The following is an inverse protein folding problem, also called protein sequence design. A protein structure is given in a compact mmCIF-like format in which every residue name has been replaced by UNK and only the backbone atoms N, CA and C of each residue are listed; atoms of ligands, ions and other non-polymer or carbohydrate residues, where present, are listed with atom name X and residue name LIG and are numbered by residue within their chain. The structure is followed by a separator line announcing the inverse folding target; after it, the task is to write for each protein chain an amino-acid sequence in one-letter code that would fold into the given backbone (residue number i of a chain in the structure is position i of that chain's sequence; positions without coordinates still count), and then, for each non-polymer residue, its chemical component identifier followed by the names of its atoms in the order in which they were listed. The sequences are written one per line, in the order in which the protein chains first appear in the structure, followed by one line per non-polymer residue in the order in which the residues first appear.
data_IF_475506465123
#
_entry.id   IF_475506465123
#
_cell.length_a   1.000
_cell.length_b   1.000
_cell.length_c   1.000
_cell.angle_alpha   90.00
_cell.angle_beta   90.00
_cell.angle_gamma   90.00
#
_symmetry.space_group_name_H-M   'P 1'
#
loop_
_entity.id
_entity.type
_entity.pdbx_description
1 polymer ?
#
# COMPACT_ATOMS: atom_id res chain seq x y z
N UNK A 1 21.67 -6.63 -11.73
CA UNK A 1 21.27 -7.98 -11.52
C UNK A 1 19.97 -8.42 -11.73
N UNK A 2 19.56 -9.84 -12.13
CA UNK A 2 17.55 -10.06 -12.61
C UNK A 2 17.17 -10.27 -11.10
N UNK A 3 17.87 -10.72 -9.81
CA UNK A 3 17.56 -10.71 -8.49
C UNK A 3 17.36 -12.50 -8.78
N UNK A 4 17.49 -13.19 -9.66
CA UNK A 4 16.72 -14.59 -9.70
C UNK A 4 16.85 -15.19 -8.71
N UNK A 5 17.83 -15.34 -8.26
CA UNK A 5 18.63 -16.36 -7.06
C UNK A 5 18.40 -15.24 -5.68
N UNK A 6 17.46 -14.70 -5.55
CA UNK A 6 16.78 -14.39 -4.44
C UNK A 6 15.44 -14.61 -4.32
N UNK A 7 15.10 -14.59 -3.11
CA UNK A 7 13.29 -14.94 -2.53
C UNK A 7 12.27 -13.94 -3.05
N UNK A 8 11.37 -13.94 -3.70
CA UNK A 8 10.47 -13.09 -4.56
C UNK A 8 10.12 -12.29 -3.60
N UNK A 9 10.09 -12.52 -2.34
CA UNK A 9 9.99 -11.20 -0.96
C UNK A 9 10.84 -11.72 0.27
N UNK A 10 11.63 -10.80 0.87
CA UNK A 10 11.94 -10.86 1.88
C UNK A 10 11.77 -9.64 3.15
N UNK A 11 11.85 -10.03 4.02
CA UNK A 11 11.84 -8.65 4.76
C UNK A 11 13.06 -8.67 5.99
N UNK A 12 13.97 -7.88 6.15
CA UNK A 12 14.83 -7.50 6.47
C UNK A 12 15.03 -6.60 7.47
N UNK A 13 15.55 -6.36 9.17
CA UNK A 13 15.53 -5.51 9.86
C UNK A 13 17.44 -4.64 9.50
N UNK A 14 16.97 -3.12 9.80
CA UNK A 14 18.15 -2.35 9.54
C UNK A 14 19.04 -2.75 10.26
N UNK A 15 20.11 -2.86 9.53
CA UNK A 15 21.30 -2.30 10.54
C UNK A 15 21.87 -1.91 12.14
N UNK A 16 21.20 -0.54 11.94
CA UNK A 16 21.40 0.44 12.98
C UNK A 16 20.17 1.34 13.14
N UNK A 17 19.98 1.59 13.88
CA UNK A 17 18.53 2.74 14.76
C UNK A 17 18.66 3.58 13.75
N UNK A 18 17.57 3.63 13.00
CA UNK A 18 17.73 4.85 11.79
C UNK A 18 16.30 5.48 11.53
N UNK A 19 16.21 6.43 11.84
CA UNK A 19 14.26 7.67 11.72
C UNK A 19 14.46 7.52 10.46
N UNK A 20 13.35 7.63 9.96
CA UNK A 20 13.25 7.48 8.30
C UNK A 20 11.93 8.34 8.50
N UNK A 21 11.62 9.61 7.23
CA UNK A 21 10.40 9.90 7.30
C UNK A 21 9.30 9.91 9.04
N UNK A 22 9.87 10.69 9.87
CA UNK A 22 9.66 10.86 11.35
C UNK A 22 9.16 9.27 12.05
N UNK A 23 9.57 8.49 11.48
CA UNK A 23 9.22 7.01 11.96
C UNK A 23 10.93 5.88 12.27
N UNK A 24 10.69 5.34 13.13
CA UNK A 24 11.56 4.75 13.71
C UNK A 24 11.39 3.28 12.71
N UNK A 25 12.88 3.18 11.51
CA UNK A 25 12.62 2.05 11.11
C UNK A 25 12.77 0.70 11.58
N UNK A 26 11.95 -0.35 11.80
CA UNK A 26 11.61 -1.38 12.96
C UNK A 26 12.41 -2.71 11.57
N UNK A 27 11.53 -2.25 10.35
CA UNK A 27 11.10 -3.38 9.60
C UNK A 27 11.35 -2.75 8.06
N UNK A 28 12.36 -3.43 6.89
CA UNK A 28 12.22 -3.31 5.43
C UNK A 28 11.59 -4.40 4.49
N UNK A 29 10.48 -4.23 4.18
CA UNK A 29 10.15 -5.04 3.18
C UNK A 29 10.84 -5.24 1.79
N UNK A 30 10.93 -6.07 1.28
CA UNK A 30 11.52 -6.34 -0.38
C UNK A 30 10.68 -6.98 -0.89
N UNK A 31 10.49 -6.79 -2.40
CA UNK A 31 10.09 -7.45 -3.38
C UNK A 31 10.68 -7.39 -5.10
N UNK A 32 11.17 -8.52 -5.11
CA UNK A 32 11.44 -8.21 -6.72
C UNK A 32 10.46 -8.92 -7.45
N UNK A 33 10.25 -8.38 -8.58
CA UNK A 33 9.75 -9.04 -9.95
C UNK A 33 10.37 -9.49 -10.49
N UNK A 34 11.68 -10.47 -10.71
CA UNK A 34 12.48 -10.59 -11.42
C UNK A 34 12.16 -12.07 -12.31
N UNK A 35 11.39 -12.29 -11.55
CA UNK A 35 10.33 -14.07 -12.33
C UNK A 35 9.72 -13.03 -13.75
N UNK A 36 9.38 -12.24 -13.87
CA UNK A 36 8.61 -11.16 -14.91
C UNK A 36 9.13 -10.68 -15.64
N UNK A 37 9.58 -11.28 -17.04
CA UNK A 37 10.11 -10.38 -17.82
C UNK A 37 9.86 -9.35 -18.63
N UNK A 38 8.08 -9.21 -18.59
CA UNK A 38 7.60 -7.63 -19.00
C UNK A 38 7.83 -6.98 -17.89
N UNK A 39 8.26 -6.86 -16.60
CA UNK A 39 8.62 -5.73 -15.68
C UNK A 39 9.47 -5.25 -16.39
N UNK A 40 10.95 -5.68 -16.15
CA UNK A 40 12.41 -4.72 -16.86
C UNK A 40 13.13 -5.36 -18.13
N UNK A 41 13.46 -4.60 -18.71
CA UNK A 41 14.92 -5.22 -19.77
C UNK A 41 15.19 -6.28 -19.27
N UNK A 42 16.07 -7.32 -20.49
CA UNK A 42 16.97 -8.50 -19.72
C UNK A 42 17.84 -7.99 -18.96
N UNK A 43 18.27 -8.90 -17.93
CA UNK A 43 19.42 -8.99 -17.03
C UNK A 43 19.04 -7.87 -15.87
N UNK A 44 17.85 -7.09 -15.89
CA UNK A 44 17.60 -6.15 -14.90
C UNK A 44 16.42 -6.54 -14.35
N UNK A 45 15.99 -6.08 -13.02
CA UNK A 45 14.67 -6.42 -11.90
C UNK A 45 14.24 -5.30 -11.54
N UNK A 46 12.87 -5.25 -10.93
CA UNK A 46 12.72 -4.17 -10.14
C UNK A 46 12.33 -4.52 -9.16
N UNK A 47 13.03 -3.44 -8.19
CA UNK A 47 12.58 -3.59 -6.69
C UNK A 47 11.71 -2.62 -6.03
N UNK A 48 10.19 -3.34 -5.60
CA UNK A 48 9.86 -2.62 -4.38
C UNK A 48 10.12 -2.94 -3.03
N UNK A 49 10.21 -1.88 -2.17
CA UNK A 49 10.58 -1.34 -0.77
C UNK A 49 9.63 -0.63 -0.28
N UNK A 50 9.16 -1.40 0.93
CA UNK A 50 7.97 -0.74 1.45
C UNK A 50 8.43 -0.77 3.03
N UNK A 51 8.12 0.51 4.33
CA UNK A 51 8.74 0.39 5.22
C UNK A 51 7.13 1.21 5.72
N UNK A 52 7.24 1.66 6.93
CA UNK A 52 6.28 3.03 7.81
C UNK A 52 6.51 3.91 7.48
N UNK A 53 5.65 4.98 7.26
CA UNK A 53 6.20 6.40 6.89
C UNK A 53 4.77 7.31 8.19
N UNK A 54 5.30 8.34 8.47
CA UNK A 54 4.42 9.32 8.71
C UNK A 54 3.47 10.36 7.94
N UNK A 55 2.22 9.98 8.04
CA UNK A 55 1.70 11.03 7.10
C UNK A 55 2.23 12.43 7.35
N UNK A 56 1.69 12.82 8.65
CA UNK A 56 1.87 14.20 9.29
C UNK A 56 3.16 14.79 9.03
N UNK A 57 4.73 13.96 8.67
CA UNK A 57 5.47 14.48 8.70
C UNK A 57 5.45 14.38 7.00
N UNK A 58 5.09 14.06 6.54
CA UNK A 58 5.15 14.79 4.70
C UNK A 58 4.09 15.44 5.05
N UNK A 59 3.19 15.38 5.26
CA UNK A 59 2.44 16.62 4.83
C UNK A 59 2.56 18.14 5.01
N UNK A 60 3.56 18.08 6.77
CA UNK A 60 4.01 18.76 6.95
C UNK A 60 5.06 19.94 5.65
N UNK A 61 5.73 19.07 4.86
CA UNK A 61 6.69 19.06 3.54
C UNK A 61 6.02 19.34 2.56
N UNK A 62 4.32 18.71 2.33
CA UNK A 62 3.86 19.30 0.66
C UNK A 62 3.38 20.61 0.58
N UNK A 63 3.72 21.27 1.23
CA UNK A 63 3.46 22.76 0.91
C UNK A 63 4.92 23.20 0.64
N UNK A 64 6.22 22.46 0.27
CA UNK A 64 7.83 23.05 -0.03
C UNK A 64 8.08 21.70 -1.15
N UNK A 65 7.47 22.29 -2.35
CA UNK A 65 8.24 20.99 -3.33
C UNK A 65 9.91 20.59 -3.30
N UNK A 66 10.83 21.87 -3.21
CA UNK A 66 12.12 21.56 -3.14
C UNK A 66 12.19 20.88 -1.96
N UNK A 67 11.89 21.12 -0.88
CA UNK A 67 12.32 20.55 0.69
C UNK A 67 11.50 18.90 0.67
N UNK A 68 10.64 18.56 -0.28
CA UNK A 68 9.81 16.86 -0.23
C UNK A 68 10.58 16.13 -1.45
N UNK A 69 10.84 17.02 -2.20
CA UNK A 69 12.03 16.45 -3.26
C UNK A 69 12.95 15.83 -2.39
N UNK A 70 13.67 16.65 -2.05
CA UNK A 70 14.72 16.55 -1.31
C UNK A 70 14.96 15.11 -0.46
N UNK A 71 13.91 15.63 0.54
CA UNK A 71 13.54 14.54 1.52
C UNK A 71 13.05 13.11 0.88
N UNK A 72 12.79 12.96 -0.25
CA UNK A 72 12.25 11.73 -0.99
C UNK A 72 13.74 11.35 -0.63
N UNK A 73 14.97 11.79 -1.58
CA UNK A 73 15.86 11.70 -1.91
C UNK A 73 16.78 11.19 -0.90
N UNK A 74 16.82 11.96 0.68
CA UNK A 74 17.46 11.79 1.74
C UNK A 74 17.08 10.11 2.10
N UNK A 75 15.50 9.66 2.14
CA UNK A 75 15.18 8.45 2.49
C UNK A 75 15.30 7.88 1.24
N UNK A 76 15.42 7.34 0.09
CA UNK A 76 16.06 6.87 -1.11
C UNK A 76 17.46 6.52 -0.40
N UNK A 77 18.34 7.75 -0.22
CA UNK A 77 19.62 7.24 -0.22
C UNK A 77 20.28 6.21 0.84
N UNK A 78 19.25 6.75 2.55
CA UNK A 78 18.97 6.18 3.60
C UNK A 78 18.99 4.18 3.77
N UNK A 79 17.97 4.57 2.68
CA UNK A 79 17.47 2.86 2.15
C UNK A 79 18.24 1.88 1.66
N UNK A 80 18.46 3.04 0.19
CA UNK A 80 20.11 2.43 -0.56
C UNK A 80 20.91 1.79 0.60
N UNK A 81 21.60 2.71 1.56
CA UNK A 81 22.90 2.25 2.45
C UNK A 81 22.53 1.06 3.02
N UNK A 82 20.93 0.89 4.02
CA UNK A 82 20.91 -0.20 4.42
C UNK A 82 20.90 -1.57 3.15
N UNK A 83 20.44 -1.66 2.04
CA UNK A 83 20.01 -2.57 1.37
C UNK A 83 21.28 -2.74 1.06
N UNK A 84 22.30 -2.35 0.97
CA UNK A 84 23.92 -2.39 0.74
C UNK A 84 24.24 -3.39 1.99
N UNK A 85 24.44 -3.11 2.51
CA UNK A 85 24.66 -4.73 3.56
C UNK A 85 23.89 -6.14 3.35
N UNK A 86 22.78 -5.98 2.42
CA UNK A 86 21.80 -6.97 2.07
C UNK A 86 22.69 -7.65 0.84
N UNK A 87 22.89 -6.74 -0.15
CA UNK A 87 22.68 -7.01 -1.41
C UNK A 87 24.50 -5.84 -1.49
N UNK A 88 25.28 -6.42 -1.63
CA UNK A 88 26.60 -5.53 -1.79
C UNK A 88 27.01 -5.24 -3.38
N UNK A 89 27.31 -4.19 -3.15
CA UNK A 89 27.26 -3.39 -5.01
C UNK A 89 25.84 -2.96 -5.40
N UNK A 90 24.71 -3.19 -4.88
CA UNK A 90 23.22 -2.95 -5.12
C UNK A 90 23.23 -1.23 -5.54
N UNK A 91 24.06 -0.14 -4.91
CA UNK A 91 23.96 0.70 -5.06
C UNK A 91 24.50 1.67 -6.51
N UNK A 92 25.68 0.77 -7.46
CA UNK A 92 25.82 1.04 -8.73
C UNK A 92 25.54 0.22 -9.62
N UNK A 93 24.35 -0.36 -9.35
CA UNK A 93 23.11 -1.06 -10.01
C UNK A 93 22.21 -0.34 -10.46
N UNK A 94 21.91 0.88 -9.87
CA UNK A 94 20.62 1.43 -9.57
C UNK A 94 20.33 1.85 -10.81
N UNK A 95 19.66 1.77 -11.85
CA UNK A 95 19.36 3.01 -12.66
C UNK A 95 18.47 3.97 -12.74
N UNK A 96 17.01 3.78 -12.20
CA UNK A 96 16.11 4.48 -11.79
C UNK A 96 15.69 4.63 -10.27
N UNK A 97 15.25 5.31 -9.90
CA UNK A 97 14.30 5.39 -7.98
C UNK A 97 13.23 6.39 -8.17
N UNK A 98 12.00 5.55 -7.80
CA UNK A 98 10.88 6.53 -7.35
C UNK A 98 10.63 6.15 -6.03
N UNK A 99 10.11 7.25 -5.26
CA UNK A 99 9.67 7.55 -4.07
C UNK A 99 7.90 7.99 -3.65
N UNK A 100 7.26 6.73 -3.61
CA UNK A 100 5.89 6.81 -3.38
C UNK A 100 5.75 7.41 -1.89
N UNK A 101 4.70 8.15 -1.20
CA UNK A 101 4.74 8.89 0.23
C UNK A 101 3.18 8.93 0.72
N UNK A 102 3.34 8.61 1.49
CA UNK A 102 1.52 8.85 2.37
C UNK A 102 0.84 10.17 1.24
N UNK A 103 1.05 10.54 1.45
CA UNK A 103 1.00 12.51 0.88
C UNK A 103 0.69 11.52 -1.25
N UNK A 104 1.45 10.87 -1.30
CA UNK A 104 1.24 10.78 -2.71
C UNK A 104 -0.05 9.82 -3.07
N UNK A 105 0.06 8.80 -2.35
CA UNK A 105 -1.32 8.10 -2.23
C UNK A 105 -1.88 8.58 -1.73
N UNK A 106 -2.74 9.60 -0.96
CA UNK A 106 -3.81 10.55 -1.09
C UNK A 106 -4.11 11.03 -2.31
N UNK A 107 -2.55 11.76 -2.51
CA UNK A 107 -2.90 12.38 -4.00
C UNK A 107 -3.92 11.68 -5.22
N UNK A 108 -3.36 10.61 -5.33
CA UNK A 108 -2.94 9.59 -6.84
C UNK A 108 -5.04 8.79 -6.45
N UNK A 109 -5.10 8.57 -5.12
CA UNK A 109 -6.41 7.25 -4.70
C UNK A 109 -7.93 8.17 -3.32
N UNK A 110 -6.87 9.14 -3.68
CA UNK A 110 -8.42 9.73 -2.32
C UNK A 110 -8.28 9.44 -0.93
N UNK A 111 -7.39 8.49 -0.51
CA UNK A 111 -7.55 7.57 -0.18
C UNK A 111 -6.81 8.05 1.60
N UNK A 112 -8.22 8.27 3.13
CA UNK A 112 -7.85 9.07 4.23
C UNK A 112 -6.15 8.76 4.69
N UNK A 113 -5.42 9.70 4.77
CA UNK A 113 -3.82 9.80 5.43
C UNK A 113 -2.94 8.79 4.75
N UNK A 114 -3.39 8.76 2.83
CA UNK A 114 -2.86 7.40 2.38
C UNK A 114 -2.83 6.11 2.81
N UNK A 115 -3.53 5.84 3.49
CA UNK A 115 -4.00 4.36 3.87
C UNK A 115 -4.30 3.18 2.40
N UNK A 116 -3.25 2.04 2.44
CA UNK A 116 -3.11 1.44 1.42
C UNK A 116 -3.97 0.00 1.76
N UNK A 117 -4.64 -0.43 2.55
CA UNK A 117 -5.42 -1.21 3.13
C UNK A 117 -6.25 -0.69 4.42
N UNK A 118 -7.11 0.58 4.03
CA UNK A 118 -8.05 0.86 5.01
C UNK A 118 -7.83 0.67 6.38
N UNK A 119 -8.56 0.18 6.94
CA UNK A 119 -8.45 -0.01 8.65
C UNK A 119 -7.55 -1.00 8.82
N UNK A 120 -6.78 -0.47 9.88
CA UNK A 120 -5.25 -1.60 10.81
C UNK A 120 -6.51 -2.87 11.05
N UNK A 121 -6.60 -3.83 11.54
CA UNK A 121 -7.19 -4.99 12.00
C UNK A 121 -5.95 -5.25 13.19
N UNK A 122 -6.79 -4.98 14.41
CA UNK A 122 -5.97 -4.77 15.50
C UNK A 122 -7.25 -5.47 16.71
N UNK A 123 -7.68 -5.59 17.93
CA UNK A 123 -8.03 -6.57 18.99
C UNK A 123 -8.97 -6.06 19.13
N UNK A 124 -9.01 -4.50 19.03
CA UNK A 124 -10.03 -3.20 19.26
C UNK A 124 -10.78 -3.31 18.25
N UNK A 125 -10.12 -3.60 16.46
CA UNK A 125 -11.12 -3.03 15.51
C UNK A 125 -11.50 -4.44 15.14
N UNK A 126 -11.01 -5.23 15.38
CA UNK A 126 -11.45 -6.72 14.75
C UNK A 126 -13.05 -6.90 15.23
N UNK A 127 -13.79 -6.64 16.23
CA UNK A 127 -15.27 -6.71 16.46
C UNK A 127 -15.76 -6.23 15.09
N UNK A 128 -15.52 -4.84 14.92
CA UNK A 128 -15.99 -3.89 13.95
C UNK A 128 -15.99 -4.61 12.63
N UNK A 129 -14.74 -5.01 11.92
CA UNK A 129 -14.23 -5.92 10.86
C UNK A 129 -14.94 -6.83 10.63
N UNK A 130 -15.03 -7.74 11.86
CA UNK A 130 -15.48 -9.39 11.45
C UNK A 130 -17.03 -9.61 11.88
N UNK A 131 -17.89 -9.19 12.87
CA UNK A 131 -19.12 -9.47 13.10
C UNK A 131 -19.83 -8.74 12.46
N UNK A 132 -20.15 -7.64 12.56
CA UNK A 132 -21.72 -6.87 11.49
C UNK A 132 -21.63 -5.91 10.50
N UNK A 133 -20.09 -6.39 9.88
CA UNK A 133 -19.46 -5.84 9.06
C UNK A 133 -19.63 -4.01 9.11
N UNK A 134 -18.72 -3.16 8.48
CA UNK A 134 -18.98 -1.91 8.66
C UNK A 134 -20.34 -1.27 7.67
N UNK A 135 -21.10 -0.69 8.27
CA UNK A 135 -22.28 -0.65 7.33
C UNK A 135 -22.15 0.15 6.29
N UNK A 136 -22.70 -0.29 5.03
CA UNK A 136 -22.54 -0.15 3.35
C UNK A 136 -23.72 0.96 3.12
N UNK A 137 -24.46 1.79 4.70
CA UNK A 137 -25.47 2.43 3.91
C UNK A 137 -25.62 3.84 5.37
N UNK A 138 -25.59 5.00 4.82
CA UNK A 138 -25.73 5.67 5.86
C UNK A 138 -27.23 6.50 6.14
N UNK A 139 -27.48 6.47 7.69
CA UNK A 139 -28.58 6.85 8.23
C UNK A 139 -29.17 8.28 7.43
N UNK A 140 -30.29 8.73 6.76
CA UNK A 140 -30.82 9.49 6.53
C UNK A 140 -30.62 9.60 4.93
N UNK A 141 -30.15 8.87 4.46
CA UNK A 141 -29.56 9.02 3.15
C UNK A 141 -30.63 7.70 2.08
N UNK A 142 -31.37 7.64 1.48
CA UNK A 142 -31.82 6.64 0.53
C UNK A 142 -31.23 6.65 -0.30
N UNK A 143 -31.22 5.51 -1.39
CA UNK A 143 -30.42 4.67 -2.44
C UNK A 143 -28.82 5.41 -2.41
N UNK A 144 -28.47 5.25 -1.41
CA UNK A 144 -26.94 5.44 -1.44
C UNK A 144 -26.18 4.40 -0.33
N UNK A 145 -25.43 4.20 -1.27
CA UNK A 145 -24.34 2.89 -0.86
C UNK A 145 -23.06 3.12 -0.61
N UNK A 146 -22.14 2.19 -0.11
CA UNK A 146 -20.59 2.48 -0.19
C UNK A 146 -20.53 1.22 -0.49
N UNK A 147 -19.02 1.35 -0.93
CA UNK A 147 -17.99 -0.08 -1.60
C UNK A 147 -17.01 0.83 -1.78
N UNK A 148 -16.00 -0.37 -1.03
CA UNK A 148 -14.40 -0.46 -1.11
C UNK A 148 -14.23 -0.80 0.49
N UNK A 149 -12.83 -0.53 0.48
CA UNK A 149 -11.93 -0.65 1.37
C UNK A 149 -12.19 -0.54 2.62
N UNK A 150 -12.98 0.52 2.91
CA UNK A 150 -13.42 1.12 4.04
C UNK A 150 -14.80 1.08 4.91
N UNK A 151 -15.31 -0.05 4.19
CA UNK A 151 -16.40 -1.12 4.46
C UNK A 151 -16.56 -2.44 4.37
N UNK A 152 -15.21 -2.89 4.56
CA UNK A 152 -14.57 -4.21 4.32
C UNK A 152 -13.48 -4.31 5.12
N UNK A 153 -13.72 -5.55 6.19
CA UNK A 153 -12.30 -5.91 7.04
C UNK A 153 -10.87 -6.25 5.74
N UNK A 154 -9.62 -5.43 6.35
CA UNK A 154 -8.47 -6.14 5.22
C UNK A 154 -8.19 -5.18 4.43
N UNK A 155 -8.86 -4.59 3.63
CA UNK A 155 -8.47 -3.94 2.63
C UNK A 155 -7.99 -4.34 1.42
N UNK A 156 -7.19 -3.77 0.07
CA UNK A 156 -6.83 -4.57 -0.84
C UNK A 156 -8.16 -4.80 -2.18
N UNK A 157 -7.50 -5.46 -2.90
CA UNK A 157 -8.53 -5.88 -4.15
C UNK A 157 -9.23 -6.36 -3.77
N UNK A 158 -9.13 -7.71 -3.03
CA UNK A 158 -10.23 -8.98 -3.13
C UNK A 158 -11.26 -8.43 -1.78
N UNK A 159 -10.84 -7.83 -0.89
CA UNK A 159 -12.11 -7.33 -0.13
C UNK A 159 -12.76 -6.00 -1.08
N UNK A 160 -12.42 -5.29 -1.66
CA UNK A 160 -12.90 -4.34 -2.69
C UNK A 160 -14.06 -4.94 -3.72
N UNK A 161 -13.63 -6.29 -4.18
CA UNK A 161 -14.40 -6.35 -5.20
C UNK A 161 -15.48 -7.46 -4.37
N UNK A 162 -15.47 -7.80 -3.18
CA UNK A 162 -16.36 -8.50 -2.72
C UNK A 162 -17.51 -7.47 -2.12
N UNK A 163 -16.82 -5.80 -1.46
CA UNK A 163 -17.89 -4.99 -0.99
C UNK A 163 -18.83 -5.00 -2.25
N UNK A 164 -18.32 -4.23 -3.79
CA UNK A 164 -18.47 -4.03 -5.06
C UNK A 164 -19.85 -4.90 -4.94
N UNK A 165 -19.75 -6.38 -4.72
CA UNK A 165 -21.00 -7.77 -4.99
C UNK A 165 -21.96 -7.53 -3.80
N UNK A 166 -21.81 -7.19 -2.47
CA UNK A 166 -22.38 -7.11 -1.44
C UNK A 166 -23.30 -5.96 -1.59
N UNK A 167 -22.86 -4.60 -2.31
CA UNK A 167 -23.98 -3.59 -2.35
C UNK A 167 -24.51 -4.23 -3.55
N UNK A 168 -24.62 -4.56 -4.64
CA UNK A 168 -25.22 -5.05 -5.85
C UNK A 168 -26.27 -6.19 -5.19
N UNK A 169 -25.64 -6.97 -4.58
CA UNK A 169 -26.66 -8.14 -3.46
C UNK A 169 -28.08 -7.32 -2.88
N UNK A 170 -27.33 -6.37 -2.00
CA UNK A 170 -28.61 -5.31 -1.37
C UNK A 170 -29.01 -4.92 -2.19
N UNK A 171 -28.97 -3.99 -3.09
CA UNK A 171 -29.93 -3.41 -4.44
C UNK A 171 -30.77 -4.07 -4.56
N UNK A 172 -30.25 -5.50 -5.28
CA UNK A 172 -30.84 -6.59 -5.73
C UNK A 172 -32.45 -7.20 -5.30
N UNK A 173 -32.22 -7.18 -3.36
CA UNK A 173 -32.74 -7.43 -2.72
C UNK A 173 -33.74 -6.80 -2.53
N UNK A 174 -33.36 -5.11 -2.06
CA UNK A 174 -34.21 -3.82 -2.04
C UNK A 174 -35.39 -3.89 -3.47
N UNK A 175 -35.07 -4.15 -4.40
CA UNK A 175 -35.23 -3.94 -5.91
C UNK A 175 -36.38 -5.21 -5.97
N UNK A 176 -35.99 -6.36 -4.99
CA UNK A 176 -37.14 -7.54 -5.14
C UNK A 176 -37.03 -8.33 -6.53
N UNK A 177 -35.54 -8.18 -6.70
CA UNK A 177 -34.98 -8.60 -8.14
C UNK A 177 -33.95 -9.88 -7.61
N UNK A 178 -33.99 -11.10 -8.39
CA UNK A 178 -32.51 -11.87 -8.14
C UNK A 178 -31.29 -11.28 -8.36
N UNK A 179 -30.17 -11.42 -7.77
CA UNK A 179 -29.16 -11.32 -8.20
C UNK A 179 -28.53 -11.97 -9.28
N UNK A 180 -28.20 -12.12 -10.38
CA UNK A 180 -27.48 -12.72 -11.14
C UNK A 180 -25.77 -11.87 -11.49
N UNK A 181 -24.86 -13.38 -11.37
CA UNK A 181 -23.57 -12.86 -11.48
C UNK A 181 -23.60 -14.01 -12.98
N UNK A 182 -22.44 -13.11 -13.73
CA UNK A 182 -22.51 -14.28 -15.30
C UNK A 182 -21.47 -15.00 -15.08
N UNK A 183 -21.65 -16.64 -15.14
CA UNK A 183 -20.89 -17.31 -15.24
C UNK A 183 -19.40 -16.95 -16.53
N UNK A 184 -18.43 -16.82 -15.47
CA UNK A 184 -17.22 -16.67 -16.27
C UNK A 184 -16.38 -18.16 -16.82
#
# INVERSE_FOLDING_TARGET
GDFSDQPHKAVIQPSEVIEVAGEILDRISIRHYGYDPTMAPNGKSVLIITFKASYDYWKKLRGNRVGYNKEKKQVADQIIKELANRFPGIAEKIEAIDVATPVTYERYTANWKGAIEGWLVTPDTIGMAMADGMGKTLPGLKNFYMAGQWVEPGGGIPPAAISGKKVIEMICKQDGKPFKALKS
#
